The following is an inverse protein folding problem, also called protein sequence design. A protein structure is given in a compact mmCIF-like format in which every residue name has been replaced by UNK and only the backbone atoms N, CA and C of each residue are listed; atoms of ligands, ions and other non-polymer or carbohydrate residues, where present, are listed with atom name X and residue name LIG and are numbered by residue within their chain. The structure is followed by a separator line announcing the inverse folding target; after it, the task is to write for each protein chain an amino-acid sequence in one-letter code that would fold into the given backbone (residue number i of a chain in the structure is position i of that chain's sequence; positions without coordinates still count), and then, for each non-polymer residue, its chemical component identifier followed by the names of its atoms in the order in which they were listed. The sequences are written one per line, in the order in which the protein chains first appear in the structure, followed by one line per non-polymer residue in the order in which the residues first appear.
data_IF_019053747479
#
_entry.id   IF_019053747479
#
_cell.length_a   1.000
_cell.length_b   1.000
_cell.length_c   1.000
_cell.angle_alpha   90.00
_cell.angle_beta   90.00
_cell.angle_gamma   90.00
#
_symmetry.space_group_name_H-M   'P 1'
#
loop_
_entity.id
_entity.type
_entity.pdbx_description
1 polymer ?
#
# COMPACT_ATOMS: atom_id res chain seq x y z
N UNK A 1 15.67 -20.21 -67.09
CA UNK A 1 16.26 -19.01 -65.99
C UNK A 1 15.57 -19.52 -65.33
N UNK A 2 15.64 -19.83 -64.04
CA UNK A 2 15.09 -19.69 -63.19
C UNK A 2 15.75 -18.34 -61.72
N UNK A 3 15.42 -18.03 -60.91
CA UNK A 3 14.91 -18.64 -59.59
C UNK A 3 13.40 -17.56 -58.92
N UNK A 4 12.37 -18.78 -59.11
CA UNK A 4 12.37 -19.38 -57.75
C UNK A 4 11.85 -18.60 -56.95
N UNK A 5 10.34 -17.73 -55.79
CA UNK A 5 10.11 -17.37 -55.10
C UNK A 5 9.19 -17.71 -54.28
N UNK A 6 10.40 -18.44 -52.81
CA UNK A 6 9.88 -19.06 -52.30
C UNK A 6 9.84 -18.99 -50.89
N UNK A 7 7.69 -19.03 -50.39
CA UNK A 7 7.34 -18.75 -49.12
C UNK A 7 7.97 -18.99 -47.94
N UNK A 8 8.57 -18.24 -47.59
CA UNK A 8 8.49 -18.35 -46.01
C UNK A 8 7.59 -17.61 -44.87
N UNK A 9 7.03 -18.60 -44.85
CA UNK A 9 5.81 -17.60 -43.80
C UNK A 9 6.44 -17.84 -41.80
N UNK A 10 5.99 -16.51 -41.58
CA UNK A 10 6.49 -15.84 -39.90
C UNK A 10 5.88 -16.90 -39.02
N UNK A 11 5.12 -18.39 -39.16
CA UNK A 11 4.37 -19.22 -37.89
C UNK A 11 5.15 -19.87 -37.33
N UNK A 12 6.94 -19.94 -37.02
CA UNK A 12 7.64 -20.94 -36.08
C UNK A 12 8.13 -19.53 -35.25
N UNK A 13 8.29 -18.18 -35.55
CA UNK A 13 8.90 -17.17 -34.67
C UNK A 13 7.93 -16.75 -33.76
N UNK A 14 6.73 -17.24 -34.17
CA UNK A 14 5.83 -16.09 -32.88
C UNK A 14 5.54 -16.98 -32.35
N UNK A 15 5.70 -18.24 -32.20
CA UNK A 15 5.58 -19.29 -31.16
C UNK A 15 6.34 -19.43 -30.15
N UNK A 16 7.61 -19.45 -30.32
CA UNK A 16 8.88 -19.22 -29.56
C UNK A 16 8.81 -17.90 -28.63
N UNK A 17 8.75 -16.57 -29.53
CA UNK A 17 8.54 -15.54 -29.12
C UNK A 17 7.14 -15.47 -28.08
N UNK A 18 5.73 -16.37 -28.24
CA UNK A 18 5.10 -16.21 -26.96
C UNK A 18 5.48 -17.01 -25.86
N UNK A 19 6.24 -18.26 -26.03
CA UNK A 19 6.39 -18.71 -24.70
C UNK A 19 7.95 -18.21 -24.31
N UNK A 20 8.38 -17.33 -24.87
CA UNK A 20 9.95 -16.67 -23.74
C UNK A 20 8.77 -15.06 -23.23
N UNK A 21 7.83 -15.32 -23.87
CA UNK A 21 7.22 -13.92 -23.38
C UNK A 21 6.26 -14.42 -21.85
N UNK A 22 5.99 -15.75 -21.96
CA UNK A 22 5.47 -16.28 -20.91
C UNK A 22 6.48 -16.52 -19.57
N UNK A 23 7.29 -16.96 -20.09
CA UNK A 23 8.20 -17.40 -19.15
C UNK A 23 8.86 -16.29 -18.73
N UNK A 24 9.05 -14.59 -18.84
CA UNK A 24 9.43 -13.90 -18.46
C UNK A 24 8.47 -13.14 -17.79
N UNK A 25 7.40 -12.84 -18.01
CA UNK A 25 6.48 -12.67 -16.82
C UNK A 25 5.77 -13.43 -15.90
N UNK A 26 6.80 -15.10 -16.15
CA UNK A 26 6.40 -15.64 -14.82
C UNK A 26 7.64 -15.33 -13.94
N UNK A 27 8.68 -14.89 -14.39
CA UNK A 27 9.85 -14.53 -13.91
C UNK A 27 9.76 -13.04 -13.13
N UNK A 28 9.06 -12.43 -13.84
CA UNK A 28 8.94 -11.11 -13.15
C UNK A 28 7.70 -11.33 -11.95
N UNK A 29 6.74 -11.65 -11.72
CA UNK A 29 5.83 -11.95 -10.97
C UNK A 29 6.80 -12.70 -9.76
N UNK A 30 7.62 -13.92 -9.80
CA UNK A 30 8.63 -14.53 -8.93
C UNK A 30 9.33 -13.65 -7.80
N UNK A 31 9.60 -12.58 -8.85
CA UNK A 31 10.99 -11.65 -8.60
C UNK A 31 9.96 -10.77 -7.86
N UNK A 32 8.71 -10.21 -7.91
CA UNK A 32 8.23 -9.70 -7.58
C UNK A 32 7.55 -10.03 -6.00
N UNK A 33 7.65 -11.29 -5.53
CA UNK A 33 6.98 -12.23 -4.95
C UNK A 33 8.03 -12.12 -4.15
N UNK A 34 9.27 -12.30 -4.33
CA UNK A 34 10.38 -12.37 -3.56
C UNK A 34 10.59 -10.99 -2.59
N UNK A 35 10.49 -10.36 -3.17
CA UNK A 35 11.01 -8.65 -2.94
C UNK A 35 9.67 -8.34 -1.95
N UNK A 36 8.26 -8.45 -2.58
CA UNK A 36 7.50 -8.23 -1.42
C UNK A 36 7.11 -9.01 -0.25
N UNK A 37 7.91 -10.30 -0.28
CA UNK A 37 7.56 -10.94 0.95
C UNK A 37 9.26 -10.35 2.24
N UNK A 38 10.16 -9.75 1.70
CA UNK A 38 11.25 -9.95 1.98
C UNK A 38 11.24 -8.25 2.67
N UNK A 39 10.70 -7.26 1.51
CA UNK A 39 10.74 -5.76 2.39
C UNK A 39 9.37 -5.16 2.37
N UNK A 40 8.66 -6.05 2.21
CA UNK A 40 6.79 -5.71 3.29
C UNK A 40 6.87 -5.36 4.41
N UNK A 41 7.29 -6.46 5.17
CA UNK A 41 7.11 -5.92 6.69
C UNK A 41 7.92 -4.50 7.12
N UNK A 42 9.16 -4.11 6.38
CA UNK A 42 9.64 -2.47 6.22
C UNK A 42 8.95 -1.46 5.88
N UNK A 43 8.12 -1.60 4.65
CA UNK A 43 7.45 -0.88 4.44
C UNK A 43 5.98 -0.63 4.99
N UNK A 44 5.62 -1.49 5.50
CA UNK A 44 4.10 -2.01 6.24
C UNK A 44 4.35 -0.99 7.68
N UNK A 45 5.61 -1.05 8.19
CA UNK A 45 6.28 -0.64 9.45
C UNK A 45 6.48 1.23 9.18
N UNK A 46 6.82 1.31 8.02
CA UNK A 46 7.06 2.89 7.63
C UNK A 46 5.46 3.14 7.44
N UNK A 47 4.82 2.51 6.64
CA UNK A 47 3.27 3.04 6.70
C UNK A 47 2.90 3.20 8.10
N UNK A 48 2.68 2.59 8.86
CA UNK A 48 2.10 2.91 10.01
C UNK A 48 2.92 3.69 10.95
N UNK A 49 4.27 4.32 10.91
CA UNK A 49 4.53 4.93 11.78
C UNK A 49 4.39 6.85 11.06
N UNK A 50 4.51 6.43 9.88
CA UNK A 50 3.81 7.76 9.71
C UNK A 50 2.45 7.84 9.97
N UNK A 51 1.67 6.71 9.82
CA UNK A 51 -0.13 7.09 10.17
C UNK A 51 0.02 7.77 11.66
N UNK A 52 0.84 6.96 12.11
CA UNK A 52 1.05 7.33 13.98
C UNK A 52 1.87 8.75 13.93
N UNK A 53 2.23 9.15 13.21
CA UNK A 53 2.89 10.43 13.02
C UNK A 53 2.10 12.06 12.66
N UNK A 54 0.81 11.26 11.87
CA UNK A 54 -0.08 12.02 11.27
C UNK A 54 -1.09 12.57 12.21
N UNK A 55 -1.50 10.82 13.06
CA UNK A 55 -2.17 11.32 14.22
C UNK A 55 -2.28 12.00 15.40
N UNK A 56 -0.80 11.82 15.86
CA UNK A 56 -0.02 12.91 16.36
C UNK A 56 0.15 14.41 16.40
N UNK A 57 0.06 14.22 14.72
CA UNK A 57 -0.08 16.27 14.60
C UNK A 57 -1.06 16.25 14.51
N UNK A 58 -2.48 16.00 14.38
CA UNK A 58 -3.78 16.20 14.14
C UNK A 58 -4.46 15.75 15.87
N UNK A 59 -3.84 15.24 16.77
CA UNK A 59 -4.55 15.38 18.29
C UNK A 59 -3.40 16.69 18.87
N UNK A 60 -2.28 17.75 18.13
CA UNK A 60 -1.62 18.77 18.81
C UNK A 60 -2.68 19.29 20.09
N UNK A 61 -3.61 19.61 19.18
CA UNK A 61 -4.65 20.35 20.04
C UNK A 61 -5.54 19.56 21.45
N UNK A 62 -5.53 18.46 21.61
CA UNK A 62 -5.58 17.62 22.52
C UNK A 62 -3.97 17.87 23.69
N UNK A 63 -3.18 18.21 23.39
CA UNK A 63 -1.68 18.54 24.35
C UNK A 63 -2.01 20.17 24.31
N UNK A 64 -3.10 20.81 23.91
CA UNK A 64 -2.88 22.06 24.17
C UNK A 64 -1.94 22.90 23.04
N UNK A 65 -1.62 22.46 22.18
CA UNK A 65 -0.86 22.77 20.79
C UNK A 65 -1.86 23.37 19.80
N UNK A 66 -1.89 24.54 19.55
CA UNK A 66 -2.48 24.54 18.18
C UNK A 66 -2.43 24.19 17.04
N UNK A 67 -3.09 23.37 16.17
CA UNK A 67 -2.55 22.90 14.91
C UNK A 67 -2.97 23.70 13.88
N UNK A 68 -2.15 24.04 13.10
CA UNK A 68 -2.30 24.92 11.97
C UNK A 68 -2.88 24.76 11.08
N UNK A 69 -2.99 23.42 11.16
CA UNK A 69 -3.91 22.98 9.91
C UNK A 69 -5.42 21.91 9.52
N UNK A 70 -5.64 22.33 11.31
CA UNK A 70 -7.18 21.32 11.50
C UNK A 70 -7.92 21.81 10.78
N UNK A 71 -8.78 22.80 9.68
CA UNK A 71 -9.44 23.32 9.07
C UNK A 71 -9.64 22.40 8.24
N UNK A 72 -7.95 22.62 7.43
CA UNK A 72 -7.73 22.18 6.31
C UNK A 72 -8.54 19.61 6.43
N UNK A 73 -8.12 19.53 7.48
CA UNK A 73 -8.23 18.15 8.25
C UNK A 73 -9.18 17.70 9.13
N UNK A 74 -10.14 18.91 8.67
CA UNK A 74 -11.69 18.44 9.31
C UNK A 74 -12.41 17.15 8.84
N UNK A 75 -12.23 17.00 7.56
CA UNK A 75 -12.61 16.12 6.79
C UNK A 75 -12.07 14.44 6.58
N UNK A 76 -10.54 14.20 7.43
CA UNK A 76 -10.12 13.50 7.94
C UNK A 76 -10.68 13.02 9.64
N UNK A 77 -11.30 13.86 10.25
CA UNK A 77 -11.68 13.45 11.81
C UNK A 77 -12.49 12.17 11.72
N UNK A 78 -13.63 11.82 10.78
CA UNK A 78 -14.09 10.71 10.58
C UNK A 78 -13.40 8.89 10.78
N UNK A 79 -12.51 9.37 9.82
CA UNK A 79 -11.31 8.18 9.23
C UNK A 79 -10.16 8.18 10.74
N UNK A 80 -9.92 9.45 11.36
CA UNK A 80 -9.45 9.37 12.49
C UNK A 80 -9.92 8.35 13.88
N UNK A 81 -11.50 9.26 14.36
CA UNK A 81 -11.96 8.29 15.15
C UNK A 81 -11.68 6.88 15.00
N UNK A 82 -12.28 6.18 14.36
CA UNK A 82 -11.96 4.46 13.55
C UNK A 82 -10.50 3.93 13.75
N UNK A 83 -9.77 4.85 13.53
CA UNK A 83 -8.39 4.51 13.51
C UNK A 83 -7.88 4.71 15.42
N UNK A 84 -8.38 5.81 15.90
CA UNK A 84 -7.97 6.30 17.28
C UNK A 84 -8.71 5.26 18.27
N UNK A 85 -9.92 4.10 17.63
CA UNK A 85 -10.28 3.40 18.27
C UNK A 85 -9.36 2.29 18.32
N UNK A 86 -9.08 1.73 17.31
CA UNK A 86 -8.49 0.63 17.08
C UNK A 86 -6.70 0.89 17.37
N UNK A 87 -6.46 1.94 17.79
CA UNK A 87 -4.81 2.15 18.56
C UNK A 87 -4.98 1.91 20.40
N UNK A 88 -6.33 2.84 20.32
CA UNK A 88 -6.26 2.64 22.07
C UNK A 88 -6.90 0.86 22.57
N UNK A 89 -7.80 0.31 21.77
CA UNK A 89 -7.69 -1.20 21.94
C UNK A 89 -6.26 -2.07 22.40
N UNK A 90 -5.71 -1.69 21.03
CA UNK A 90 -4.02 -1.94 21.65
C UNK A 90 -3.84 -1.63 22.59
N UNK A 91 -3.20 -0.22 22.96
CA UNK A 91 -3.13 0.10 24.14
C UNK A 91 -3.42 -0.75 25.36
N UNK A 92 -4.49 -1.25 25.12
CA UNK A 92 -5.12 -2.51 26.23
C UNK A 92 -5.97 -0.79 27.77
N UNK A 93 -6.31 -0.36 26.84
CA UNK A 93 -7.31 1.14 27.53
C UNK A 93 -8.74 0.86 27.49
N UNK A 94 -9.67 -0.10 28.25
CA UNK A 94 -10.70 -0.30 27.89
C UNK A 94 -12.20 0.91 27.75
N UNK A 95 -11.88 2.35 28.19
CA UNK A 95 -12.39 3.37 27.80
C UNK A 95 -11.88 4.48 28.17
N UNK A 96 -11.70 5.73 27.42
CA UNK A 96 -11.16 6.42 27.12
C UNK A 96 -11.72 7.78 28.20
N UNK A 97 -13.02 7.48 29.30
CA UNK A 97 -12.51 7.83 30.54
C UNK A 97 -13.59 9.31 30.41
N UNK A 98 -14.16 9.82 29.59
CA UNK A 98 -15.48 10.61 29.25
C UNK A 98 -16.73 10.13 29.10
N UNK A 99 -17.65 11.34 29.37
CA UNK A 99 -18.86 10.74 29.82
C UNK A 99 -19.39 10.68 27.94
N UNK A 100 -19.64 9.13 27.51
CA UNK A 100 -20.40 9.36 26.33
C UNK A 100 -19.38 9.04 24.96
N UNK A 101 -17.35 8.56 25.74
CA UNK A 101 -16.80 8.00 24.56
C UNK A 101 -15.78 7.27 24.65
N UNK A 102 -15.88 5.87 24.37
CA UNK A 102 -15.78 4.63 23.57
C UNK A 102 -15.93 3.24 23.65
N UNK A 103 -17.48 3.47 23.62
CA UNK A 103 -18.97 2.38 23.54
C UNK A 103 -19.79 3.41 23.26
#
# INVERSE_FOLDING_TARGET
MSPEDPGAGPGRLSRAWRRTVRAWRRFEGFHQQVFEARWGHARQREARTQQDTLRALLLTETLGVDNPVAYETLDLIPYMVADLHEWHQRMGREDFGGPGGCC
#
